data_IF_019956184043
#
_entry.id   IF_019956184043
#
_cell.length_a   1.000
_cell.length_b   1.000
_cell.length_c   1.000
_cell.angle_alpha   90.00
_cell.angle_beta   90.00
_cell.angle_gamma   90.00
#
_symmetry.space_group_name_H-M   'P 1'
#
loop_
_entity.id
_entity.type
_entity.pdbx_description
1 polymer ?
#
# COMPACT_ATOMS: atom_id res chain seq x y z
N UNK A 1 6.84 -21.44 18.42
CA UNK A 1 5.80 -20.94 20.13
C UNK A 1 5.18 -19.57 19.55
N UNK A 2 5.77 -18.20 19.64
CA UNK A 2 5.23 -17.13 19.55
C UNK A 2 4.41 -17.15 18.09
N UNK A 3 4.90 -17.32 17.15
CA UNK A 3 3.36 -17.14 16.13
C UNK A 3 2.77 -18.07 15.80
N UNK A 4 2.29 -19.08 16.73
CA UNK A 4 1.45 -20.24 16.56
C UNK A 4 0.40 -19.65 17.53
N UNK A 5 0.96 -19.23 18.75
CA UNK A 5 -0.20 -18.73 20.42
C UNK A 5 0.09 -17.28 20.45
N UNK A 6 0.71 -16.18 19.59
CA UNK A 6 0.52 -14.81 19.71
C UNK A 6 0.89 -13.88 18.39
N UNK A 7 0.08 -14.79 17.40
CA UNK A 7 0.35 -14.67 16.05
C UNK A 7 -0.14 -12.57 15.65
N UNK A 8 -0.76 -12.07 15.90
CA UNK A 8 -0.94 -10.51 16.13
C UNK A 8 0.48 -10.06 16.79
N UNK A 9 0.73 -10.62 17.87
CA UNK A 9 1.85 -10.06 18.90
C UNK A 9 3.30 -9.80 17.84
N UNK A 10 3.37 -10.92 17.28
CA UNK A 10 4.46 -11.49 16.43
C UNK A 10 4.46 -11.03 14.98
N UNK A 11 3.44 -10.23 14.57
CA UNK A 11 3.41 -9.73 13.32
C UNK A 11 3.84 -8.32 13.42
N UNK A 12 3.13 -7.41 14.47
CA UNK A 12 3.52 -6.57 14.81
C UNK A 12 5.07 -6.27 15.05
N UNK A 13 5.66 -7.26 15.76
CA UNK A 13 6.92 -6.69 16.13
C UNK A 13 7.66 -7.04 14.86
N UNK A 14 7.09 -8.03 13.97
CA UNK A 14 8.04 -8.40 12.59
C UNK A 14 8.03 -6.73 11.77
N UNK A 15 6.44 -6.40 11.99
CA UNK A 15 6.64 -5.10 10.78
C UNK A 15 7.12 -3.58 11.84
N UNK A 16 7.65 -3.79 13.04
CA UNK A 16 8.29 -3.04 13.62
C UNK A 16 9.70 -3.32 13.71
N UNK A 17 10.60 -4.17 13.47
CA UNK A 17 11.82 -4.55 13.01
C UNK A 17 11.98 -4.40 11.30
N UNK A 18 10.71 -3.87 10.78
CA UNK A 18 10.63 -3.87 9.05
C UNK A 18 10.57 -2.69 9.16
N UNK A 19 10.64 -1.32 9.75
CA UNK A 19 10.39 0.13 9.65
C UNK A 19 11.40 0.58 8.80
N UNK A 20 11.81 1.21 8.00
CA UNK A 20 12.24 1.75 7.01
C UNK A 20 13.00 0.57 5.75
N UNK A 21 12.16 -0.59 5.70
CA UNK A 21 12.45 -1.75 4.34
C UNK A 21 11.09 -1.87 3.56
N UNK A 22 10.99 -1.03 3.01
CA UNK A 22 9.31 -1.42 2.00
C UNK A 22 9.67 -2.78 1.69
N UNK A 23 10.49 -3.07 1.04
CA UNK A 23 10.02 -4.78 0.83
C UNK A 23 10.01 -5.42 2.08
N UNK A 24 10.38 -5.66 3.05
CA UNK A 24 9.99 -6.50 4.36
C UNK A 24 8.79 -6.13 4.64
N UNK A 25 8.87 -5.10 4.79
CA UNK A 25 7.30 -4.36 5.26
C UNK A 25 6.19 -5.05 4.12
N UNK A 26 6.10 -4.91 2.84
CA UNK A 26 5.17 -5.46 2.07
C UNK A 26 4.93 -6.88 2.48
N UNK A 27 6.09 -7.58 2.12
CA UNK A 27 6.21 -9.12 2.88
C UNK A 27 5.12 -9.27 4.17
N UNK A 28 5.50 -8.79 4.86
CA UNK A 28 4.61 -8.81 6.32
C UNK A 28 3.29 -8.24 6.16
N UNK A 29 3.19 -7.64 5.34
CA UNK A 29 1.83 -7.55 4.80
C UNK A 29 0.56 -8.32 4.66
N UNK A 30 1.23 -8.89 3.75
CA UNK A 30 1.27 -9.93 2.85
C UNK A 30 0.55 -11.31 3.83
N UNK A 31 1.69 -11.38 4.61
CA UNK A 31 1.73 -12.67 5.86
C UNK A 31 0.35 -11.88 6.46
N UNK A 32 0.26 -10.82 7.20
CA UNK A 32 -1.07 -10.40 8.29
C UNK A 32 -2.35 -10.91 7.35
N UNK A 33 -2.51 -10.47 6.12
CA UNK A 33 -3.10 -10.27 5.54
C UNK A 33 -3.94 -12.38 4.90
N UNK A 34 -3.02 -13.09 4.75
CA UNK A 34 -2.73 -14.32 4.41
C UNK A 34 -3.27 -14.87 6.03
N UNK A 35 -3.10 -14.35 6.75
CA UNK A 35 -3.29 -15.15 8.67
C UNK A 35 -4.91 -14.18 9.13
N UNK A 36 -5.24 -13.43 8.25
CA UNK A 36 -6.28 -13.06 8.41
C UNK A 36 -5.92 -11.87 9.85
N UNK A 37 -4.81 -11.18 9.76
CA UNK A 37 -4.10 -10.52 10.87
C UNK A 37 -4.88 -9.35 10.03
N UNK A 38 -6.18 -8.16 10.81
CA UNK A 38 -6.53 -7.13 9.91
C UNK A 38 -4.78 -5.53 10.42
N UNK A 39 -4.55 -4.80 9.44
CA UNK A 39 -3.33 -3.99 9.78
C UNK A 39 -4.34 -2.85 9.14
N UNK A 40 -4.72 -1.96 10.06
CA UNK A 40 -5.41 -0.26 9.42
C UNK A 40 -4.43 0.48 8.93
N UNK A 41 -4.67 1.41 8.42
CA UNK A 41 -4.16 2.83 8.07
C UNK A 41 -3.98 3.93 9.29
N UNK A 42 -2.72 4.42 8.75
CA UNK A 42 -1.65 4.76 10.08
C UNK A 42 -2.80 6.19 10.35
N UNK A 43 -3.06 6.87 11.57
CA UNK A 43 -4.19 7.48 11.73
C UNK A 43 -3.35 8.66 12.90
N UNK A 44 -3.34 10.20 12.29
CA UNK A 44 -2.73 11.46 12.78
C UNK A 44 -3.23 11.40 14.70
N UNK A 45 -4.11 10.97 15.03
CA UNK A 45 -4.73 10.44 16.36
C UNK A 45 -4.51 9.32 16.96
N UNK A 46 -4.04 7.95 16.31
CA UNK A 46 -4.09 7.15 16.58
C UNK A 46 -3.04 6.58 16.71
N UNK A 47 -2.19 6.48 15.69
CA UNK A 47 -0.61 6.10 15.30
C UNK A 47 0.35 6.55 15.85
N UNK A 48 1.67 5.52 16.34
CA UNK A 48 2.77 6.05 16.99
C UNK A 48 3.54 5.89 15.86
N UNK A 49 5.20 6.19 16.37
CA UNK A 49 6.40 6.41 15.69
C UNK A 49 6.39 4.41 14.98
N UNK A 50 6.04 3.89 15.96
CA UNK A 50 5.87 1.88 16.10
C UNK A 50 4.65 1.94 15.68
N UNK A 51 4.54 0.65 15.17
CA UNK A 51 3.59 -0.10 14.94
C UNK A 51 2.81 -0.72 15.87
N UNK A 52 1.26 -0.55 16.75
CA UNK A 52 0.68 -0.62 17.45
C UNK A 52 -0.73 -2.23 17.41
N UNK A 53 -0.37 -2.48 18.67
CA UNK A 53 -1.87 -3.28 18.90
C UNK A 53 -2.84 -2.56 19.68
N UNK A 54 -4.07 -2.25 18.78
CA UNK A 54 -5.51 -2.00 19.62
C UNK A 54 -6.45 -2.67 18.80
N UNK A 55 -7.22 -3.45 20.38
CA UNK A 55 -8.78 -4.08 19.53
C UNK A 55 -8.70 -5.02 18.46
N UNK A 56 -7.43 -6.13 18.89
CA UNK A 56 -7.08 -7.18 17.93
C UNK A 56 -6.99 -6.60 16.36
N UNK A 57 -6.04 -5.35 16.26
CA UNK A 57 -5.88 -4.96 15.10
C UNK A 57 -4.70 -4.31 15.46
N UNK A 58 -3.72 -4.21 14.18
CA UNK A 58 -2.44 -3.80 14.17
C UNK A 58 -3.03 -2.14 13.29
N UNK A 59 -2.49 -0.85 14.18
CA UNK A 59 -2.54 0.12 13.39
C UNK A 59 -1.19 0.35 12.87
N UNK A 60 -1.33 0.86 11.81
CA UNK A 60 0.18 1.30 11.11
C UNK A 60 0.72 2.23 11.87
N UNK A 61 2.51 2.49 11.49
CA UNK A 61 3.24 3.14 12.40
C UNK A 61 3.43 4.51 11.41
N UNK A 62 3.48 5.46 11.94
CA UNK A 62 4.02 6.98 10.85
C UNK A 62 5.06 6.72 10.36
N UNK A 63 6.11 6.32 11.47
CA UNK A 63 7.57 5.91 10.71
C UNK A 63 7.52 5.09 9.45
N UNK A 64 6.77 4.48 9.42
CA UNK A 64 6.84 3.27 8.01
C UNK A 64 6.05 4.14 6.71
N UNK A 65 5.59 5.52 7.09
CA UNK A 65 5.18 6.49 5.70
C UNK A 65 6.29 6.65 4.70
N UNK A 66 6.73 6.67 4.05
CA UNK A 66 7.98 7.53 3.28
C UNK A 66 7.89 9.29 3.53
N UNK A 67 8.94 9.36 3.54
CA UNK A 67 9.72 10.39 4.06
C UNK A 67 9.56 10.98 5.44
N UNK A 68 8.43 10.30 6.49
CA UNK A 68 8.06 10.68 7.95
C UNK A 68 8.84 9.90 8.59
N UNK A 69 10.00 10.01 8.50
CA UNK A 69 11.14 9.22 9.62
C UNK A 69 10.48 9.53 10.85
N UNK A 70 11.29 8.75 12.33
CA UNK A 70 11.30 8.24 13.28
C UNK A 70 10.92 9.58 14.33
N UNK A 71 11.62 11.21 13.74
CA UNK A 71 11.73 11.97 14.96
C UNK A 71 10.44 13.10 14.14
N UNK A 72 9.88 13.23 13.01
CA UNK A 72 8.64 13.64 12.23
C UNK A 72 7.31 13.24 12.80
N UNK A 73 7.73 11.09 13.28
CA UNK A 73 6.68 10.88 13.77
C UNK A 73 6.28 11.06 15.49
N UNK A 74 7.79 10.93 16.16
CA UNK A 74 7.83 11.36 17.68
C UNK A 74 7.14 12.46 17.87
N UNK A 75 7.17 13.85 17.28
CA UNK A 75 6.91 15.36 17.18
C UNK A 75 5.51 15.25 17.08
N UNK A 76 5.28 14.44 16.07
CA UNK A 76 3.32 14.24 15.79
C UNK A 76 2.98 13.77 17.23
N UNK A 77 3.22 12.42 17.58
CA UNK A 77 2.78 12.08 18.71
C UNK A 77 2.93 13.46 20.53
N UNK A 78 4.28 13.49 19.94
CA UNK A 78 4.66 14.30 21.17
C UNK A 78 3.41 15.86 21.94
N UNK A 79 2.69 16.20 20.14
CA UNK A 79 2.54 17.63 20.20
C UNK A 79 0.56 16.93 20.47
N UNK A 80 0.39 15.92 19.98
CA UNK A 80 -0.53 14.79 20.32
C UNK A 80 -0.98 14.41 21.60
N UNK A 81 0.26 14.16 22.48
CA UNK A 81 -0.31 14.22 23.83
C UNK A 81 -0.56 15.33 24.65
N UNK A 82 -0.46 16.78 24.06
CA UNK A 82 -1.09 17.73 24.62
C UNK A 82 -2.79 17.94 24.72
N UNK A 83 -3.27 16.90 23.87
CA UNK A 83 -4.73 17.17 23.13
C UNK A 83 -4.84 16.47 22.00
N UNK A 84 -5.84 15.42 21.07
CA UNK A 84 -5.87 15.21 20.30
C UNK A 84 -6.01 16.23 19.03
N UNK A 85 -5.51 16.00 17.73
CA UNK A 85 -5.19 17.07 17.02
C UNK A 85 -7.45 16.72 16.45
N UNK A 86 -8.20 18.34 16.64
CA UNK A 86 -9.49 18.48 16.29
C UNK A 86 -9.92 18.44 14.69
N UNK A 87 -8.59 18.99 14.37
CA UNK A 87 -8.70 19.27 12.99
C UNK A 87 -7.56 19.57 12.12
N UNK A 88 -7.72 19.59 10.28
CA UNK A 88 -6.10 19.80 9.69
C UNK A 88 -5.75 21.45 10.03
N UNK A 89 -6.53 22.43 10.76
CA UNK A 89 -6.15 23.55 11.18
C UNK A 89 -5.19 23.51 12.52
N UNK A 90 -5.87 23.17 13.43
CA UNK A 90 -4.95 22.24 14.61
C UNK A 90 -4.55 21.70 14.67
N UNK A 91 -3.91 20.85 13.84
CA UNK A 91 -2.85 20.00 12.87
C UNK A 91 -1.65 20.87 12.68
N UNK A 92 -1.86 21.80 11.88
CA UNK A 92 -1.29 22.12 11.30
C UNK A 92 -0.47 23.27 11.71
N UNK A 93 -1.46 24.30 12.75
CA UNK A 93 -1.27 25.67 13.70
C UNK A 93 0.23 24.84 14.97
N UNK A 94 -0.45 23.40 15.35
CA UNK A 94 0.32 22.65 16.07
C UNK A 94 1.52 22.20 15.55
N UNK A 95 2.34 21.95 14.67
CA UNK A 95 3.76 20.90 13.91
C UNK A 95 4.03 21.27 12.94
N UNK A 96 3.29 22.89 12.11
CA UNK A 96 3.86 23.19 10.87
C UNK A 96 5.11 24.25 11.49
N UNK A 97 6.42 24.31 10.54
CA UNK A 97 7.62 25.21 11.04
C UNK A 97 8.71 24.25 11.83
N UNK A 98 8.06 23.25 13.00
CA UNK A 98 8.82 22.79 13.87
C UNK A 98 9.35 22.01 13.33
N UNK A 99 9.54 21.20 12.26
CA UNK A 99 10.31 19.82 11.86
C UNK A 99 9.38 19.48 10.61
N UNK A 100 7.96 19.79 10.98
CA UNK A 100 7.03 19.38 9.56
C UNK A 100 7.00 20.55 8.67
N UNK A 101 7.32 20.40 7.56
CA UNK A 101 6.98 20.99 6.45
C UNK A 101 5.74 20.40 5.74
N UNK A 102 5.28 21.36 3.99
CA UNK A 102 4.36 21.12 3.34
C UNK A 102 4.23 19.83 2.86
N UNK A 103 5.30 19.16 2.56
CA UNK A 103 5.89 17.95 1.54
C UNK A 103 5.30 16.37 2.74
N UNK A 104 5.57 17.19 4.09
CA UNK A 104 5.35 16.36 5.25
C UNK A 104 3.96 15.67 4.95
N UNK A 105 3.28 16.72 5.61
CA UNK A 105 1.47 17.11 5.25
C UNK A 105 0.72 16.91 4.22
N UNK A 106 1.50 16.93 3.13
CA UNK A 106 0.79 16.41 1.71
C UNK A 106 0.89 14.60 1.36
N UNK A 107 2.02 14.32 2.03
CA UNK A 107 2.58 13.12 2.36
C UNK A 107 1.47 11.98 3.39
N UNK A 108 1.25 12.87 4.58
CA UNK A 108 0.41 12.37 5.62
C UNK A 108 -1.15 12.16 5.29
N UNK A 109 -1.59 13.11 4.23
CA UNK A 109 -2.93 13.17 3.42
C UNK A 109 -2.70 12.12 2.46
N UNK A 110 -1.87 11.64 1.72
CA UNK A 110 -1.95 11.01 0.75
C UNK A 110 -2.09 9.44 1.18
N UNK A 111 -1.24 9.30 2.36
CA UNK A 111 -1.15 8.10 3.71
C UNK A 111 -2.48 8.39 4.02
N UNK A 112 -3.81 8.53 4.16
CA UNK A 112 -5.05 9.01 4.67
C UNK A 112 -4.87 9.05 6.40
N UNK A 113 -3.66 9.85 6.50
CA UNK A 113 -3.59 9.63 8.39
C UNK A 113 -4.51 10.87 8.86
N UNK A 114 -5.21 11.67 7.90
CA UNK A 114 -6.13 12.71 8.58
C UNK A 114 -7.69 12.58 8.23
N UNK A 115 -8.30 11.24 7.34
CA UNK A 115 -9.31 10.62 6.89
C UNK A 115 -10.57 10.89 8.14
N UNK A 116 -9.84 10.69 9.18
CA UNK A 116 -10.59 11.31 10.43
C UNK A 116 -11.27 12.69 10.88
N UNK A 117 -10.59 13.70 9.70
CA UNK A 117 -10.84 15.04 9.93
C UNK A 117 -12.42 15.18 9.29
N UNK A 118 -12.87 14.45 8.20
CA UNK A 118 -14.09 14.64 7.98
C UNK A 118 -14.40 14.94 6.48
N UNK A 119 -12.89 15.60 5.65
CA UNK A 119 -12.40 15.79 4.39
C UNK A 119 -12.04 15.16 3.92
N UNK A 120 -12.20 15.02 2.53
CA UNK A 120 -11.70 14.13 1.34
C UNK A 120 -10.27 13.94 1.14
N UNK A 121 -9.32 13.29 0.78
CA UNK A 121 -7.83 13.81 0.82
C UNK A 121 -7.60 14.92 -0.56
N UNK A 122 -8.17 14.98 -1.99
CA UNK A 122 -8.17 15.91 -2.34
C UNK A 122 -8.45 17.40 -1.71
N UNK A 123 -9.77 17.00 -1.36
CA UNK A 123 -10.36 18.77 -0.64
C UNK A 123 -8.70 19.05 0.28
N UNK A 124 -8.23 18.47 1.39
CA UNK A 124 -7.01 18.51 1.84
C UNK A 124 -6.21 19.09 1.28
N UNK A 125 -5.68 18.85 0.53
CA UNK A 125 -4.43 18.97 -0.66
C UNK A 125 -4.33 20.01 -1.38
N UNK A 126 -5.53 20.05 -1.97
CA UNK A 126 -6.01 21.61 -2.63
C UNK A 126 -5.93 22.51 -1.51
N UNK A 127 -6.07 22.72 -0.65
CA UNK A 127 -6.43 23.78 0.73
C UNK A 127 -5.20 23.76 1.32
N UNK A 128 -3.73 23.21 1.03
CA UNK A 128 -3.15 23.16 1.72
C UNK A 128 -1.80 24.52 1.86
N UNK A 129 -1.97 25.52 1.18
CA UNK A 129 -1.45 26.65 0.87
C UNK A 129 -2.19 27.19 1.95
N UNK A 130 -3.61 27.46 2.11
CA UNK A 130 -4.65 28.14 2.99
C UNK A 130 -4.25 27.74 4.02
N UNK A 131 -4.03 26.30 4.71
CA UNK A 131 -3.82 25.83 5.95
C UNK A 131 -2.76 26.63 6.43
N UNK A 132 -1.55 26.17 5.53
CA UNK A 132 -0.34 26.90 5.94
C UNK A 132 -0.21 28.33 5.83
N UNK A 133 -0.73 29.14 5.26
CA UNK A 133 -0.96 30.27 5.06
C UNK A 133 -1.38 30.30 6.84
N UNK A 134 -2.50 30.08 7.36
CA UNK A 134 -3.16 30.51 8.08
C UNK A 134 -2.09 30.18 9.50
N UNK A 135 -1.69 29.08 9.77
CA UNK A 135 -1.03 28.69 10.33
C UNK A 135 0.20 29.62 10.67
N UNK A 136 0.70 30.01 10.21
CA UNK A 136 1.76 30.93 9.97
C UNK A 136 1.36 32.50 10.91
N UNK A 137 0.38 32.54 10.15
CA UNK A 137 -0.24 33.90 10.94
C UNK A 137 -1.35 33.69 12.45
N UNK A 138 -1.65 32.80 12.43
CA UNK A 138 -2.49 32.23 13.36
C UNK A 138 -1.73 31.94 14.71
N UNK A 139 -0.44 31.95 14.36
CA UNK A 139 0.95 31.81 15.62
C UNK A 139 0.58 33.17 16.21
N UNK A 140 0.23 33.92 15.84
CA UNK A 140 0.49 35.22 16.34
C UNK A 140 -0.42 36.18 16.69
N UNK A 141 -1.99 34.96 16.25
CA UNK A 141 -3.23 35.51 16.57
C UNK A 141 -3.91 34.86 17.19
N UNK A 142 -4.35 34.89 18.30
CA UNK A 142 -5.13 34.10 19.56
C UNK A 142 -6.43 34.15 18.72
N UNK A 143 -6.81 34.14 17.45
CA UNK A 143 -8.16 34.37 17.10
C UNK A 143 -8.49 33.63 16.10
N UNK A 144 -9.58 32.37 16.54
CA UNK A 144 -10.38 31.71 15.38
C UNK A 144 -11.53 31.99 14.74
N UNK A 145 -11.73 33.59 15.11
CA UNK A 145 -12.53 34.49 14.01
C UNK A 145 -11.78 34.58 12.50
N UNK A 146 -10.18 34.45 12.18
CA UNK A 146 -9.77 34.52 11.08
C UNK A 146 -9.60 33.30 10.26
N UNK A 147 -10.07 31.90 10.65
CA UNK A 147 -9.81 30.93 10.18
C UNK A 147 -10.73 30.74 8.72
N UNK A 148 -10.25 30.59 7.59
CA UNK A 148 -10.72 30.49 6.29
C UNK A 148 -11.37 29.22 6.26
N UNK A 149 -12.50 29.47 5.11
CA UNK A 149 -13.24 28.20 4.59
C UNK A 149 -12.70 27.50 3.80
N UNK A 150 -12.67 25.51 4.33
CA UNK A 150 -12.35 24.80 2.99
C UNK A 150 -12.99 24.93 1.70
N UNK A 151 -12.66 25.25 0.75
CA UNK A 151 -13.06 24.74 -0.08
C UNK A 151 -12.86 23.20 -0.78
N UNK A 152 -14.06 22.70 -1.02
CA UNK A 152 -14.21 21.32 -1.09
C UNK A 152 -14.14 21.01 -2.88
N UNK A 153 -14.06 19.86 -2.99
CA UNK A 153 -13.31 19.29 -4.10
C UNK A 153 -13.75 17.81 -4.17
N UNK A 154 -14.16 17.46 -5.29
CA UNK A 154 -14.55 16.03 -5.07
C UNK A 154 -13.36 15.27 -4.92
N UNK A 155 -13.18 14.11 -4.59
CA UNK A 155 -12.26 13.31 -4.13
C UNK A 155 -11.67 12.29 -5.35
N UNK A 156 -10.58 12.46 -5.51
CA UNK A 156 -9.74 11.53 -6.00
C UNK A 156 -10.35 10.32 -6.42
N UNK A 157 -10.45 9.58 -7.81
CA UNK A 157 -10.90 8.15 -8.13
C UNK A 157 -10.18 7.55 -7.59
N UNK A 158 -10.32 5.97 -7.52
CA UNK A 158 -10.00 4.91 -7.01
C UNK A 158 -8.44 4.61 -7.58
N UNK A 159 -8.41 4.85 -8.74
CA UNK A 159 -7.04 4.61 -9.35
C UNK A 159 -5.79 5.92 -8.88
N UNK A 160 -6.57 6.92 -8.63
CA UNK A 160 -5.39 8.14 -8.24
C UNK A 160 -4.87 8.01 -6.38
N UNK A 161 -6.34 7.46 -5.86
CA UNK A 161 -5.75 6.97 -4.24
C UNK A 161 -5.19 5.75 -3.79
N UNK A 162 -4.87 4.86 -4.96
CA UNK A 162 -4.07 3.52 -5.03
C UNK A 162 -2.79 4.28 -5.16
N UNK A 163 -2.63 4.60 -6.47
CA UNK A 163 -1.64 5.29 -6.87
C UNK A 163 -0.85 5.82 -5.57
N UNK A 164 -1.17 6.86 -5.00
CA UNK A 164 -0.69 8.03 -3.98
C UNK A 164 -0.52 7.17 -2.37
N UNK A 165 -1.52 6.01 -2.54
CA UNK A 165 -0.58 5.12 -1.52
C UNK A 165 0.44 4.08 -1.85
N UNK A 166 0.60 4.02 -2.67
CA UNK A 166 1.91 3.45 -3.66
C UNK A 166 2.91 3.91 -3.71
N UNK A 167 1.98 5.74 -3.57
CA UNK A 167 3.84 6.41 -3.64
C UNK A 167 4.32 6.51 -2.05
N UNK A 168 3.17 6.62 -0.93
CA UNK A 168 3.58 6.72 0.73
C UNK A 168 4.50 5.44 1.09
N UNK A 169 3.54 4.50 0.64
CA UNK A 169 4.10 2.67 1.37
C UNK A 169 4.76 1.81 0.32
N UNK A 170 4.96 2.21 -1.13
CA UNK A 170 5.59 1.10 -1.68
C UNK A 170 4.88 0.18 -2.22
N UNK A 171 3.39 -0.43 -1.71
CA UNK A 171 3.15 -1.05 -1.65
C UNK A 171 1.19 -1.08 -1.28
N UNK A 172 0.35 -1.47 -1.59
CA UNK A 172 -0.91 -1.37 -1.53
C UNK A 172 -1.62 -1.74 -0.06
N UNK A 173 -1.68 -0.80 0.95
CA UNK A 173 -2.20 -1.23 2.43
C UNK A 173 -3.65 -1.02 2.60
N UNK A 174 -4.38 -0.56 2.14
CA UNK A 174 -6.09 -0.47 2.31
C UNK A 174 -6.85 -0.88 0.72
N UNK A 175 -6.29 -0.53 -0.45
CA UNK A 175 -7.11 -1.17 -1.75
C UNK A 175 -6.00 -1.60 -2.20
N UNK A 176 -6.69 -2.92 -2.91
CA UNK A 176 -5.21 -3.28 -3.97
C UNK A 176 -6.08 -3.59 -5.57
N UNK A 177 -5.87 -2.80 -6.64
CA UNK A 177 -6.30 -2.75 -7.79
C UNK A 177 -6.83 -4.25 -8.27
N UNK A 178 -6.07 -5.61 -7.90
CA UNK A 178 -6.53 -6.60 -8.04
C UNK A 178 -7.87 -6.95 -7.75
N UNK A 179 -7.92 -6.29 -6.61
CA UNK A 179 -9.89 -6.88 -6.05
C UNK A 179 -10.40 -6.84 -7.14
N UNK A 180 -10.30 -5.08 -7.61
CA UNK A 180 -10.94 -4.06 -8.45
C UNK A 180 -11.29 -5.29 -9.83
N UNK A 181 -10.32 -5.44 -9.91
CA UNK A 181 -10.20 -6.97 -11.25
C UNK A 181 -10.83 -8.10 -11.13
N UNK A 182 -10.35 -8.39 -9.89
CA UNK A 182 -11.55 -9.60 -9.91
C UNK A 182 -13.12 -9.41 -9.29
N UNK A 183 -14.01 -8.33 -9.35
CA UNK A 183 -14.57 -7.82 -9.10
C UNK A 183 -15.33 -7.58 -10.80
N UNK A 184 -14.84 -7.35 -11.64
CA UNK A 184 -14.67 -7.61 -13.13
C UNK A 184 -14.89 -8.58 -13.45
N UNK A 185 -13.88 -9.52 -13.41
CA UNK A 185 -13.42 -10.73 -14.08
C UNK A 185 -13.98 -12.33 -13.23
N UNK A 186 -15.14 -12.55 -13.28
CA UNK A 186 -15.35 -13.98 -12.60
C UNK A 186 -14.96 -15.11 -13.04
N UNK A 187 -14.38 -16.27 -12.13
CA UNK A 187 -13.82 -17.37 -12.11
C UNK A 187 -12.32 -17.09 -12.25
N UNK A 188 -11.69 -15.74 -11.21
CA UNK A 188 -10.30 -15.63 -11.09
C UNK A 188 -9.88 -16.48 -9.71
N UNK A 189 -8.64 -17.53 -9.41
CA UNK A 189 -8.29 -18.00 -8.69
C UNK A 189 -7.34 -17.37 -8.03
N UNK A 190 -7.46 -17.27 -6.71
CA UNK A 190 -6.77 -16.59 -5.35
C UNK A 190 -5.28 -17.47 -5.88
N UNK A 191 -4.16 -16.74 -5.25
CA UNK A 191 -3.05 -16.86 -5.34
C UNK A 191 -2.88 -18.07 -4.24
N UNK A 192 -3.12 -17.81 -3.08
CA UNK A 192 -3.04 -18.46 -1.90
C UNK A 192 -4.22 -20.38 -2.19
N UNK A 193 -4.70 -20.29 -2.87
CA UNK A 193 -5.44 -21.31 -3.26
C UNK A 193 -5.31 -22.15 -4.41
N UNK A 194 -3.70 -21.75 -5.16
CA UNK A 194 -3.25 -22.49 -6.49
C UNK A 194 -2.77 -23.93 -6.21
N UNK A 195 -3.03 -24.27 -4.72
CA UNK A 195 -2.85 -25.49 -4.70
C UNK A 195 -3.63 -26.65 -4.84
N UNK A 196 -4.91 -26.04 -4.98
CA UNK A 196 -5.61 -27.04 -4.84
C UNK A 196 -6.13 -27.22 -6.63
N UNK A 197 -5.30 -26.35 -7.48
CA UNK A 197 -5.54 -26.42 -9.16
C UNK A 197 -4.25 -27.10 -9.83
N UNK A 198 -3.08 -28.04 -8.79
CA UNK A 198 -2.41 -28.64 -9.77
C UNK A 198 -2.55 -29.89 -10.20
N UNK A 199 -1.98 -29.07 -11.73
CA UNK A 199 -2.11 -29.94 -13.39
C UNK A 199 -3.36 -29.24 -13.76
N UNK A 200 -3.96 -28.15 -13.51
CA UNK A 200 -5.15 -27.46 -14.35
C UNK A 200 -4.86 -26.33 -14.56
N UNK A 201 -5.51 -25.69 -15.67
CA UNK A 201 -5.47 -24.61 -16.19
C UNK A 201 -6.43 -23.66 -15.25
N UNK A 202 -5.92 -22.27 -14.90
CA UNK A 202 -6.44 -21.30 -14.15
C UNK A 202 -6.36 -19.83 -14.72
N UNK A 203 -7.57 -18.89 -14.39
CA UNK A 203 -6.98 -17.51 -14.70
C UNK A 203 -6.66 -16.82 -13.44
N UNK A 204 -6.00 -16.44 -13.43
CA UNK A 204 -5.24 -15.44 -12.35
C UNK A 204 -5.39 -13.72 -12.63
N UNK A 205 -5.58 -13.11 -11.94
CA UNK A 205 -5.25 -11.64 -11.48
C UNK A 205 -3.96 -11.11 -11.28
N UNK A 206 -2.93 -10.59 -11.55
CA UNK A 206 -1.64 -10.32 -11.14
C UNK A 206 -1.45 -8.84 -10.97
N UNK A 207 -0.27 -8.31 -10.42
CA UNK A 207 0.42 -7.01 -10.47
C UNK A 207 2.08 -7.76 -10.74
N UNK A 208 2.53 -7.30 -11.61
CA UNK A 208 4.03 -8.20 -12.01
C UNK A 208 5.03 -7.09 -10.98
N UNK A 209 5.68 -7.91 -10.27
CA UNK A 209 6.52 -7.07 -9.30
C UNK A 209 8.12 -6.80 -9.95
N UNK A 210 8.58 -7.87 -10.51
CA UNK A 210 9.22 -8.21 -11.39
C UNK A 210 9.53 -9.19 -12.74
N UNK A 211 10.41 -8.77 -13.66
CA UNK A 211 10.79 -9.40 -14.85
C UNK A 211 12.18 -10.32 -15.07
N UNK A 212 12.53 -11.14 -14.98
CA UNK A 212 13.87 -11.79 -15.37
C UNK A 212 13.50 -12.39 -16.60
N UNK A 213 14.69 -12.00 -17.27
CA UNK A 213 14.86 -13.12 -18.79
C UNK A 213 15.62 -13.39 -18.86
N UNK A 214 15.63 -14.92 -19.49
CA UNK A 214 16.92 -15.65 -19.71
C UNK A 214 17.07 -16.10 -21.24
N UNK A 215 18.09 -16.36 -22.04
CA UNK A 215 18.57 -17.08 -23.28
C UNK A 215 17.83 -18.85 -23.19
N UNK A 216 17.23 -19.36 -23.51
CA UNK A 216 17.61 -20.68 -23.84
C UNK A 216 18.78 -21.13 -24.35
N UNK A 217 19.16 -22.75 -24.09
CA UNK A 217 20.35 -22.94 -25.41
C UNK A 217 20.27 -22.82 -26.43
N UNK A 218 18.91 -22.65 -27.35
CA UNK A 218 18.81 -22.22 -28.49
C UNK A 218 18.90 -20.87 -28.95
N UNK A 219 18.80 -20.16 -27.80
CA UNK A 219 19.07 -18.56 -27.91
C UNK A 219 18.16 -17.80 -28.24
N UNK A 220 16.75 -18.82 -27.70
CA UNK A 220 15.06 -18.33 -27.77
C UNK A 220 15.33 -17.26 -25.85
N UNK A 221 13.80 -16.37 -26.29
CA UNK A 221 13.62 -15.78 -25.03
C UNK A 221 12.67 -16.72 -24.20
N UNK A 222 13.08 -16.73 -22.99
CA UNK A 222 12.31 -17.06 -21.81
C UNK A 222 12.40 -16.43 -20.90
N UNK A 223 11.16 -16.07 -20.01
CA UNK A 223 11.04 -15.26 -18.41
C UNK A 223 10.38 -15.65 -17.66
N UNK A 224 11.00 -15.64 -16.08
CA UNK A 224 10.16 -15.58 -15.16
C UNK A 224 10.22 -14.34 -14.38
N UNK A 225 8.35 -14.61 -14.28
CA UNK A 225 7.81 -13.05 -13.62
C UNK A 225 7.29 -13.25 -12.23
N UNK A 226 8.19 -12.68 -11.38
CA UNK A 226 7.14 -12.30 -9.85
C UNK A 226 5.98 -11.68 -10.32
N UNK A 227 5.05 -12.37 -9.46
CA UNK A 227 3.58 -11.67 -9.59
C UNK A 227 3.28 -12.08 -8.23
N UNK A 228 2.24 -10.80 -7.76
CA UNK A 228 1.53 -11.01 -6.59
C UNK A 228 0.10 -10.42 -7.05
N UNK A 229 -0.89 -10.95 -5.97
CA UNK A 229 -2.18 -10.53 -6.10
C UNK A 229 -2.34 -10.51 -4.49
N UNK A 230 -3.64 -9.90 -3.96
CA UNK A 230 -3.54 -8.71 -3.01
C UNK A 230 -3.27 -9.56 -1.81
N UNK A 231 -2.63 -10.96 -1.56
CA UNK A 231 -2.56 -11.77 -0.69
C UNK A 231 -1.44 -12.72 -0.48
N UNK A 232 -0.84 -13.15 -1.92
CA UNK A 232 0.17 -14.01 -2.15
C UNK A 232 0.86 -13.86 -3.06
N UNK A 233 1.90 -14.39 -3.51
CA UNK A 233 2.91 -14.16 -4.71
C UNK A 233 2.85 -15.43 -5.76
N UNK A 234 3.32 -15.67 -6.51
CA UNK A 234 3.53 -16.91 -7.76
C UNK A 234 4.62 -16.59 -8.70
N UNK A 235 5.59 -17.90 -9.06
CA UNK A 235 6.46 -17.31 -10.32
C UNK A 235 5.38 -17.44 -11.76
N UNK A 236 5.64 -16.60 -12.10
CA UNK A 236 4.99 -16.72 -13.75
C UNK A 236 6.05 -17.16 -14.92
N UNK A 237 5.96 -18.56 -15.83
CA UNK A 237 6.80 -18.96 -16.69
C UNK A 237 6.74 -18.77 -18.25
N UNK A 238 6.75 -17.62 -18.56
CA UNK A 238 7.18 -17.34 -19.78
C UNK A 238 8.22 -17.99 -20.93
N UNK A 239 7.69 -19.42 -21.44
CA UNK A 239 8.16 -19.82 -22.42
C UNK A 239 8.69 -19.02 -24.00
N UNK A 240 9.53 -19.74 -24.73
CA UNK A 240 9.97 -19.13 -26.14
C UNK A 240 8.51 -19.37 -26.84
N UNK A 241 7.59 -20.00 -26.90
CA UNK A 241 6.01 -19.75 -28.02
C UNK A 241 5.29 -18.93 -27.59
N UNK A 242 5.06 -18.34 -26.50
CA UNK A 242 4.37 -17.60 -25.29
C UNK A 242 4.39 -16.01 -26.08
N UNK A 243 6.41 -15.77 -26.63
CA UNK A 243 7.14 -14.91 -27.57
C UNK A 243 6.44 -14.31 -28.88
N UNK A 244 5.63 -15.45 -29.60
CA UNK A 244 5.84 -15.35 -30.98
C UNK A 244 4.27 -14.42 -30.97
N UNK A 245 3.41 -13.90 -30.72
CA UNK A 245 2.55 -13.36 -30.27
C UNK A 245 2.62 -11.49 -30.09
N UNK A 246 3.82 -11.67 -30.00
CA UNK A 246 4.94 -10.07 -29.62
C UNK A 246 3.66 -9.11 -28.27
N UNK A 247 3.45 -10.37 -27.49
CA UNK A 247 3.27 -9.63 -26.24
C UNK A 247 4.05 -9.22 -25.32
N UNK A 248 4.21 -7.90 -25.04
CA UNK A 248 4.92 -7.31 -23.92
C UNK A 248 4.55 -6.96 -22.68
N UNK A 249 5.35 -7.29 -21.72
CA UNK A 249 4.65 -7.61 -20.34
C UNK A 249 5.64 -6.63 -19.75
N UNK A 250 5.09 -5.49 -18.64
CA UNK A 250 6.10 -4.76 -18.07
C UNK A 250 5.61 -4.63 -16.60
N UNK A 251 6.93 -4.40 -15.73
CA UNK A 251 6.86 -4.22 -14.12
C UNK A 251 6.19 -3.20 -14.16
N UNK A 252 5.14 -3.32 -13.32
CA UNK A 252 4.23 -2.20 -12.29
C UNK A 252 3.06 -2.72 -12.68
N UNK A 253 2.95 -3.35 -13.86
CA UNK A 253 1.18 -3.44 -14.64
C UNK A 253 0.67 -4.85 -14.27
N UNK A 254 -0.58 -4.70 -14.39
CA UNK A 254 -2.04 -5.63 -13.55
C UNK A 254 -2.07 -6.63 -15.03
N UNK A 255 -2.00 -7.48 -14.73
CA UNK A 255 -2.59 -8.66 -15.96
C UNK A 255 -3.30 -9.62 -15.41
N UNK A 256 -4.22 -10.10 -16.31
CA UNK A 256 -4.75 -11.42 -16.46
C UNK A 256 -4.02 -12.61 -16.81
N UNK A 257 -3.77 -13.37 -16.52
CA UNK A 257 -2.91 -14.70 -16.90
C UNK A 257 -3.75 -15.89 -16.59
N UNK A 258 -4.05 -16.33 -18.11
CA UNK A 258 -4.59 -18.04 -18.03
C UNK A 258 -2.85 -18.69 -18.13
N UNK A 259 -3.10 -19.77 -17.68
CA UNK A 259 -2.17 -21.04 -17.29
C UNK A 259 -2.20 -22.22 -16.93
N UNK A 260 -0.97 -22.95 -17.09
CA UNK A 260 -1.41 -24.11 -16.38
C UNK A 260 -0.38 -23.79 -14.85
N UNK A 261 -1.11 -24.63 -13.83
CA UNK A 261 -0.36 -24.84 -12.26
C UNK A 261 0.28 -25.97 -12.38
N UNK A 262 2.16 -25.87 -12.13
CA UNK A 262 2.62 -26.92 -11.92
C UNK A 262 3.63 -26.25 -10.80
N UNK A 263 3.99 -27.52 -10.40
CA UNK A 263 5.08 -27.47 -9.37
C UNK A 263 6.38 -27.94 -9.20
N UNK A 264 7.40 -27.15 -9.03
CA UNK A 264 8.89 -27.13 -8.98
C UNK A 264 9.54 -26.86 -7.96
N UNK A 265 10.60 -28.11 -7.52
CA UNK A 265 10.91 -27.54 -6.38
C UNK A 265 10.04 -27.51 -4.86
N UNK A 266 8.97 -28.11 -4.55
CA UNK A 266 8.11 -27.65 -4.02
C UNK A 266 7.62 -25.80 -4.12
N UNK A 267 7.86 -25.61 -4.78
CA UNK A 267 6.67 -24.54 -4.82
C UNK A 267 6.17 -24.39 -6.44
N UNK A 268 4.74 -23.95 -6.25
CA UNK A 268 3.52 -23.85 -7.00
C UNK A 268 4.27 -22.73 -7.98
N UNK A 269 4.20 -22.90 -9.36
CA UNK A 269 4.71 -21.67 -10.52
C UNK A 269 3.11 -21.88 -11.77
N UNK A 270 3.40 -21.02 -12.74
CA UNK A 270 2.13 -20.83 -13.44
C UNK A 270 3.01 -20.91 -14.65
N UNK A 271 2.79 -21.91 -15.95
CA UNK A 271 2.96 -21.97 -17.02
C UNK A 271 2.36 -21.28 -17.60
N UNK A 272 2.85 -20.04 -18.45
CA UNK A 272 1.68 -18.95 -18.68
C UNK A 272 1.62 -19.57 -20.63
N UNK A 273 -0.02 -19.54 -20.21
CA UNK A 273 -0.35 -20.13 -22.27
C UNK A 273 -1.00 -18.49 -23.02
N UNK A 274 -1.89 -17.66 -21.88
CA UNK A 274 -2.08 -16.50 -22.52
C UNK A 274 -1.94 -15.29 -21.54
N UNK A 275 -1.92 -14.24 -22.07
CA UNK A 275 -1.74 -12.65 -21.31
C UNK A 275 -2.94 -11.76 -21.66
N UNK A 276 -3.61 -11.14 -20.89
CA UNK A 276 -4.17 -10.18 -21.36
C UNK A 276 -3.86 -8.59 -20.13
N UNK A 277 -3.31 -7.28 -20.87
CA UNK A 277 -3.35 -6.19 -20.18
C UNK A 277 -4.44 -6.23 -19.66
N UNK A 278 -4.80 -5.48 -18.20
CA UNK A 278 -5.84 -4.17 -18.05
C UNK A 278 -5.44 -3.57 -17.62
N UNK A 279 -5.94 -2.03 -18.55
CA UNK A 279 -5.90 -1.16 -18.37
C UNK A 279 -6.92 -0.57 -16.77
N UNK A 280 -6.97 -0.18 -15.85
CA UNK A 280 -7.94 0.28 -14.62
C UNK A 280 -8.31 1.74 -14.46
#
# INVERSE_FOLDING_TARGET
>A
YLKAHYPLYFMKQLLNGSIGSETKTKDYIYECKKNNIKVILPSINKSYDIHIVRDNTIIFSLSSIKNIGTNIAKQIVFEREKGSFKDIFDFALRVYGKSINKKHIEVLIDAGCMDEFGYNRKTLKENLDLIINYSEIGSLLDDDELRPEIVFYNEYTKIELMKNELNVYGFYLSNNPITEVKLKYPNIVNLNEINLYFDKFVNIAVYVDSIREIKTKNGDKMSFIEASDEIDKIELVLFPKFYRDNVVIKEGEIILVNGKVEKRFDKYQIVVSKVKEINI
#
